data_IF_447720179443
#
_entry.id   IF_447720179443
#
_cell.length_a   1.000
_cell.length_b   1.000
_cell.length_c   1.000
_cell.angle_alpha   90.00
_cell.angle_beta   90.00
_cell.angle_gamma   90.00
#
_symmetry.space_group_name_H-M   'P 1'
#
loop_
_entity.id
_entity.type
_entity.pdbx_description
1 polymer ?
#
# COMPACT_ATOMS: atom_id res chain seq x y z
N UNK A 1 7.55 -24.02 -3.83
CA UNK A 1 5.84 -23.37 -4.06
C UNK A 1 5.98 -22.22 -4.45
N UNK A 2 4.86 -22.57 -5.15
CA UNK A 2 4.39 -21.45 -6.35
C UNK A 2 3.59 -20.29 -5.56
N UNK A 3 3.92 -19.10 -5.75
CA UNK A 3 3.66 -17.93 -4.81
C UNK A 3 2.52 -17.15 -5.69
N UNK A 4 1.54 -17.66 -6.14
CA UNK A 4 0.50 -16.90 -7.00
C UNK A 4 -0.13 -15.26 -6.48
N UNK A 5 0.70 -14.31 -6.98
CA UNK A 5 -0.23 -12.84 -6.25
C UNK A 5 -1.44 -12.60 -7.48
N UNK A 6 -2.67 -12.30 -6.50
CA UNK A 6 -3.49 -11.82 -7.02
C UNK A 6 -3.34 -10.06 -6.99
N UNK A 7 -3.79 -9.35 -8.33
CA UNK A 7 -3.75 -8.15 -8.30
C UNK A 7 -5.49 -7.89 -8.49
N UNK A 8 -6.08 -6.57 -7.87
CA UNK A 8 -6.88 -6.02 -7.88
C UNK A 8 -6.94 -5.53 -9.00
N UNK A 9 -8.59 -5.70 -9.59
CA UNK A 9 -9.24 -5.47 -10.88
C UNK A 9 -8.72 -3.35 -10.76
N UNK A 10 -9.34 -3.17 -9.73
CA UNK A 10 -9.17 -1.87 -10.17
C UNK A 10 -7.97 -1.27 -10.00
N UNK A 11 -7.65 -1.54 -9.41
CA UNK A 11 -6.12 -1.24 -9.36
C UNK A 11 -5.30 -0.56 -11.11
N UNK A 12 -4.81 0.85 -10.91
CA UNK A 12 -4.75 0.81 -11.67
C UNK A 12 -3.05 1.69 -11.80
N UNK A 13 -2.57 2.33 -12.94
CA UNK A 13 -0.91 2.32 -13.16
C UNK A 13 -0.11 1.36 -12.58
N UNK A 14 -0.47 -0.44 -13.00
CA UNK A 14 0.35 -1.06 -12.54
C UNK A 14 1.03 -1.83 -13.70
N UNK A 15 1.30 -0.87 -14.70
CA UNK A 15 1.57 -1.56 -16.21
C UNK A 15 3.18 -2.26 -15.50
N UNK A 16 3.91 -1.23 -14.94
CA UNK A 16 5.26 -1.62 -15.19
C UNK A 16 5.73 -2.61 -13.76
N UNK A 17 4.86 -2.87 -12.69
CA UNK A 17 4.50 -3.86 -11.85
C UNK A 17 4.22 -4.89 -12.40
N UNK A 18 3.48 -5.27 -13.33
CA UNK A 18 3.21 -6.52 -14.03
C UNK A 18 4.48 -6.79 -15.43
N UNK A 19 4.97 -5.91 -15.38
CA UNK A 19 5.95 -5.92 -16.15
C UNK A 19 7.34 -6.73 -15.68
N UNK A 20 7.01 -6.61 -14.51
CA UNK A 20 8.30 -6.45 -13.99
C UNK A 20 8.06 -8.46 -13.27
N UNK A 21 7.03 -8.28 -12.81
CA UNK A 21 6.38 -10.04 -12.70
C UNK A 21 6.78 -10.95 -13.71
N UNK A 22 6.43 -10.22 -14.92
CA UNK A 22 7.14 -11.18 -15.87
C UNK A 22 7.99 -11.63 -16.38
N UNK A 23 8.77 -10.37 -16.38
CA UNK A 23 10.54 -10.47 -16.31
C UNK A 23 11.11 -10.96 -15.34
N UNK A 24 10.40 -11.56 -14.27
CA UNK A 24 11.08 -12.39 -13.30
C UNK A 24 10.43 -13.83 -13.07
N UNK A 25 9.56 -13.90 -13.65
CA UNK A 25 8.52 -15.10 -13.90
C UNK A 25 7.89 -15.47 -12.34
N UNK A 26 7.53 -14.01 -12.21
CA UNK A 26 6.18 -14.11 -11.06
C UNK A 26 5.04 -14.31 -11.03
N UNK A 27 4.28 -15.39 -11.21
CA UNK A 27 2.91 -15.75 -11.64
C UNK A 27 1.74 -14.58 -11.15
N UNK A 28 0.95 -14.63 -11.73
CA UNK A 28 0.15 -13.29 -10.90
C UNK A 28 -1.11 -13.90 -11.73
N UNK A 29 -2.49 -13.25 -11.00
CA UNK A 29 -3.44 -13.33 -11.88
C UNK A 29 -4.22 -11.91 -11.49
N UNK A 30 -5.50 -11.22 -12.32
CA UNK A 30 -6.17 -10.04 -12.11
C UNK A 30 -7.36 -10.53 -11.36
N UNK A 31 -7.63 -9.85 -10.63
CA UNK A 31 -9.23 -10.70 -9.88
C UNK A 31 -9.59 -9.12 -9.07
N UNK A 32 -10.69 -9.39 -8.57
CA UNK A 32 -11.28 -8.57 -8.00
C UNK A 32 -10.89 -8.98 -6.44
N UNK A 33 -10.54 -7.99 -5.50
CA UNK A 33 -10.01 -8.27 -3.79
C UNK A 33 -11.44 -7.48 -3.13
N UNK A 34 -11.16 -8.35 -2.24
CA UNK A 34 -12.63 -7.50 -1.00
C UNK A 34 -11.62 -6.17 -0.44
N UNK A 35 -10.01 -6.67 0.03
CA UNK A 35 -9.50 -5.48 0.45
C UNK A 35 -7.90 -5.57 -0.28
N UNK A 36 -7.28 -4.31 -0.43
CA UNK A 36 -6.28 -3.83 -1.02
C UNK A 36 -6.26 -4.61 -2.84
N UNK A 37 -4.52 -4.20 -2.50
CA UNK A 37 -4.16 -4.05 -4.36
C UNK A 37 -4.17 -5.38 -4.84
N UNK A 38 -3.16 -5.94 -3.36
CA UNK A 38 -2.39 -7.32 -3.86
C UNK A 38 -2.20 -8.23 -2.87
N UNK A 39 -2.30 -9.61 -2.95
CA UNK A 39 -2.20 -10.68 -1.54
C UNK A 39 -1.80 -11.69 -2.93
N UNK A 40 -1.53 -13.08 -1.85
CA UNK A 40 -1.09 -14.21 -2.06
C UNK A 40 -2.17 -14.84 -2.27
N UNK A 41 -2.64 -15.87 -3.16
CA UNK A 41 -3.93 -16.53 -3.85
C UNK A 41 -3.90 -17.39 -2.68
N UNK A 42 -5.28 -17.09 -1.64
CA UNK A 42 -5.59 -18.05 -0.64
C UNK A 42 -4.39 -17.97 0.68
N UNK A 43 -3.85 -17.04 0.47
CA UNK A 43 -2.94 -16.43 1.96
C UNK A 43 -3.62 -15.03 1.83
N UNK A 44 -4.15 -14.52 2.97
CA UNK A 44 -4.81 -13.16 3.29
C UNK A 44 -3.80 -12.54 4.95
N UNK A 45 -2.66 -13.10 4.74
CA UNK A 45 -1.26 -13.15 5.93
C UNK A 45 -1.30 -11.36 6.00
N UNK A 46 -1.18 -10.81 4.41
CA UNK A 46 -0.21 -9.73 4.30
C UNK A 46 -1.39 -9.57 3.02
N UNK A 47 -1.83 -8.11 2.80
CA UNK A 47 -2.36 -7.44 2.45
C UNK A 47 -1.90 -5.85 2.08
N UNK A 48 -1.70 -5.67 0.70
CA UNK A 48 -0.70 -4.63 0.09
C UNK A 48 -1.83 -3.93 -0.65
N UNK A 49 -1.63 -2.10 0.29
CA UNK A 49 -2.32 -1.39 -0.75
C UNK A 49 -1.45 -0.28 -1.47
N UNK A 50 -1.39 0.12 -2.57
CA UNK A 50 -0.79 0.52 -3.09
C UNK A 50 -1.22 2.27 -3.08
N UNK A 51 -0.53 2.88 -3.18
CA UNK A 51 -0.69 4.82 -2.89
C UNK A 51 0.57 5.12 -4.18
N UNK A 52 -0.21 5.97 -5.10
CA UNK A 52 0.66 6.51 -6.25
C UNK A 52 1.40 7.86 -5.63
N UNK A 53 1.90 8.00 -4.61
CA UNK A 53 2.47 9.07 -3.71
C UNK A 53 2.00 9.60 -2.99
N UNK A 54 2.48 10.82 -1.92
CA UNK A 54 2.11 11.25 -0.37
C UNK A 54 0.53 12.25 -0.99
N UNK A 55 0.55 12.23 -1.92
CA UNK A 55 -1.12 13.47 -2.23
C UNK A 55 -1.93 12.67 -2.38
N UNK A 56 -2.05 11.58 -2.53
CA UNK A 56 -3.15 10.39 -2.83
C UNK A 56 -3.22 9.81 -1.10
N UNK A 57 -1.65 9.67 -0.42
CA UNK A 57 -2.04 9.20 0.24
C UNK A 57 -2.85 10.29 1.40
N UNK A 58 -2.47 11.70 1.45
CA UNK A 58 -3.09 12.66 2.24
C UNK A 58 -4.11 13.02 1.75
N UNK A 59 -4.94 12.51 0.72
CA UNK A 59 -6.31 12.98 0.23
C UNK A 59 -7.42 11.60 1.05
N UNK A 60 -6.54 10.25 0.93
CA UNK A 60 -7.21 9.30 1.97
C UNK A 60 -6.70 9.87 3.17
N UNK A 61 -6.18 9.60 3.95
CA UNK A 61 -5.91 9.84 5.19
C UNK A 61 -6.65 11.13 5.99
N UNK A 62 -6.28 12.42 5.22
CA UNK A 62 -6.92 13.59 5.94
C UNK A 62 -7.57 14.02 5.18
N UNK A 63 -9.07 13.28 4.39
CA UNK A 63 -10.54 13.66 4.25
C UNK A 63 -11.30 13.11 5.25
N UNK A 64 -12.48 13.69 5.78
CA UNK A 64 -12.88 12.73 6.78
C UNK A 64 -13.28 11.58 6.11
N UNK A 65 -14.24 11.52 5.05
CA UNK A 65 -14.56 10.59 4.27
C UNK A 65 -14.45 9.48 3.97
N UNK A 66 -13.25 10.08 3.14
CA UNK A 66 -12.07 9.24 2.45
C UNK A 66 -11.18 8.31 3.93
N UNK A 67 -11.20 9.11 5.14
CA UNK A 67 -10.53 7.91 6.36
C UNK A 67 -11.50 7.32 6.58
N UNK A 68 -12.55 7.57 6.68
CA UNK A 68 -13.27 6.38 6.89
C UNK A 68 -13.94 4.96 5.97
N UNK A 69 -13.53 5.35 4.67
CA UNK A 69 -13.44 4.37 3.72
C UNK A 69 -12.40 3.67 4.07
N UNK A 70 -10.93 4.12 4.34
CA UNK A 70 -9.96 3.89 4.44
C UNK A 70 -10.29 2.59 6.24
N UNK A 71 -10.38 2.43 6.72
CA UNK A 71 -10.68 2.41 8.14
C UNK A 71 -11.60 1.26 8.04
N UNK A 72 -13.02 1.43 6.99
CA UNK A 72 -13.48 0.06 6.57
C UNK A 72 -12.86 -1.13 6.08
N UNK A 73 -11.66 -0.49 5.10
CA UNK A 73 -11.04 -1.19 4.00
C UNK A 73 -10.23 -2.22 5.06
N UNK A 74 -9.61 -1.63 6.22
CA UNK A 74 -8.79 -2.18 7.13
C UNK A 74 -9.46 -3.75 8.02
N UNK A 75 -10.42 -3.02 8.50
CA UNK A 75 -11.40 -3.58 8.83
C UNK A 75 -12.04 -4.73 8.43
N UNK A 76 -12.37 -4.67 6.89
CA UNK A 76 -12.66 -6.01 6.13
C UNK A 76 -11.36 -6.63 5.79
N UNK A 77 -10.38 -6.28 5.94
CA UNK A 77 -9.10 -7.04 5.80
C UNK A 77 -8.82 -7.79 7.45
N UNK A 78 -8.91 -7.09 8.31
CA UNK A 78 -8.73 -8.04 9.73
C UNK A 78 -10.01 -9.38 9.97
N UNK A 79 -11.36 -8.95 8.98
CA UNK A 79 -12.36 -10.07 8.87
C UNK A 79 -11.88 -11.45 8.04
N UNK A 80 -11.05 -10.69 7.41
CA UNK A 80 -10.16 -11.99 6.75
C UNK A 80 -8.95 -12.48 6.97
N UNK A 81 -8.66 -12.22 8.21
CA UNK A 81 -7.43 -13.11 9.28
C UNK A 81 -5.69 -12.32 8.86
N UNK A 82 -5.99 -10.99 8.26
CA UNK A 82 -4.92 -10.39 7.49
C UNK A 82 -4.16 -9.86 8.82
N UNK A 83 -3.48 -10.01 9.18
CA UNK A 83 -2.39 -8.88 10.47
C UNK A 83 -0.93 -8.39 9.55
N UNK A 84 -0.88 -8.37 8.78
CA UNK A 84 -0.06 -7.39 7.62
C UNK A 84 -0.74 -6.62 6.89
N UNK A 85 -1.32 -5.63 7.80
CA UNK A 85 -1.50 -4.58 6.06
C UNK A 85 -0.63 -3.56 6.13
N UNK A 86 0.00 -3.44 4.91
CA UNK A 86 0.84 -2.25 4.19
C UNK A 86 0.44 -1.42 3.28
N UNK A 87 0.81 -0.24 3.67
CA UNK A 87 0.58 0.96 2.71
C UNK A 87 1.90 0.95 1.73
N UNK A 88 1.81 0.61 0.69
CA UNK A 88 2.98 0.73 -0.26
C UNK A 88 2.98 1.62 -0.89
N UNK A 89 4.11 2.79 -0.50
CA UNK A 89 3.99 4.29 -0.98
C UNK A 89 4.87 4.63 -2.08
N UNK A 90 4.34 4.60 -2.93
CA UNK A 90 5.84 4.68 -4.28
C UNK A 90 6.11 6.67 -4.35
N UNK A 91 7.09 7.04 -4.02
CA UNK A 91 7.98 8.00 -4.12
C UNK A 91 9.44 7.82 -4.58
N UNK A 92 10.18 8.78 -5.58
CA UNK A 92 11.59 8.40 -5.31
C UNK A 92 12.46 9.22 -4.46
N UNK A 93 11.63 10.47 -4.31
CA UNK A 93 12.36 11.29 -3.58
C UNK A 93 11.93 11.51 -2.15
N UNK A 94 10.81 10.84 -1.73
CA UNK A 94 11.31 10.67 0.11
C UNK A 94 11.93 8.85 0.07
N UNK A 95 12.84 9.55 1.37
CA UNK A 95 13.40 8.03 1.66
C UNK A 95 12.70 7.27 2.49
N UNK A 96 12.40 8.26 3.67
CA UNK A 96 12.02 7.33 4.69
C UNK A 96 10.86 8.02 5.64
N UNK A 97 9.62 7.35 6.15
CA UNK A 97 8.59 7.97 6.79
C UNK A 97 8.78 9.39 7.30
N UNK A 98 9.80 8.85 7.89
CA UNK A 98 10.33 10.08 8.94
C UNK A 98 10.42 11.36 8.13
N UNK A 99 11.22 11.38 7.05
CA UNK A 99 11.37 12.75 6.07
C UNK A 99 9.81 13.18 5.73
N UNK A 100 8.52 12.67 6.07
CA UNK A 100 7.32 13.04 5.12
C UNK A 100 7.10 14.51 6.03
N UNK A 101 7.73 14.51 7.08
CA UNK A 101 7.61 15.59 8.02
C UNK A 101 7.45 17.02 7.23
N UNK A 102 9.06 17.13 5.94
CA UNK A 102 9.52 17.81 5.37
C UNK A 102 8.19 18.15 4.08
N UNK A 103 7.54 17.23 3.90
CA UNK A 103 6.78 17.34 2.30
C UNK A 103 6.10 18.33 2.26
N UNK A 104 5.62 18.80 1.04
CA UNK A 104 4.38 19.90 0.58
C UNK A 104 3.98 19.73 -0.30
N UNK A 105 2.97 20.15 -0.84
CA UNK A 105 2.92 20.21 -2.31
C UNK A 105 1.56 21.32 -2.70
N UNK A 106 1.42 21.83 -3.50
CA UNK A 106 1.25 22.95 -4.56
C UNK A 106 -0.60 22.79 -4.11
N UNK A 107 -0.89 21.36 -4.55
CA UNK A 107 -2.30 20.79 -4.68
C UNK A 107 -3.40 20.65 -3.65
N UNK A 108 -2.34 20.80 -2.51
CA UNK A 108 -3.40 20.74 -0.43
C UNK A 108 -3.17 21.14 0.38
N UNK A 109 -3.44 21.76 1.05
CA UNK A 109 -3.35 22.80 2.15
C UNK A 109 -2.18 21.88 3.43
N UNK A 110 -2.50 19.97 3.16
CA UNK A 110 -1.62 19.34 4.47
C UNK A 110 -0.52 19.50 4.12
N UNK A 111 0.13 19.60 5.12
CA UNK A 111 1.34 19.23 5.61
C UNK A 111 2.01 18.17 6.09
N UNK A 112 3.32 18.17 5.48
CA UNK A 112 4.16 16.61 5.89
C UNK A 112 3.38 16.16 7.14
N UNK A 113 3.77 17.50 8.24
CA UNK A 113 3.95 17.16 9.83
C UNK A 113 2.66 16.41 10.19
N UNK A 114 1.47 17.10 9.51
CA UNK A 114 0.19 17.04 9.65
C UNK A 114 -0.14 14.85 9.20
N UNK A 115 0.21 14.97 7.99
CA UNK A 115 0.38 13.83 7.38
C UNK A 115 1.01 12.39 8.58
N UNK A 116 2.22 12.92 8.76
CA UNK A 116 3.23 11.72 9.53
C UNK A 116 2.49 12.10 10.63
N UNK A 117 1.88 12.48 11.74
CA UNK A 117 0.88 12.40 13.06
C UNK A 117 0.02 11.39 12.44
N UNK A 118 -0.92 11.57 11.39
CA UNK A 118 -1.90 10.92 11.00
C UNK A 118 -1.38 9.40 10.97
N UNK A 119 -0.42 9.19 10.52
CA UNK A 119 -0.02 7.80 9.45
C UNK A 119 0.40 7.20 11.73
N UNK A 120 0.77 8.20 11.97
CA UNK A 120 0.96 7.13 12.97
C UNK A 120 0.32 6.53 13.93
N UNK A 121 -0.65 7.52 14.14
CA UNK A 121 -1.94 7.36 15.02
C UNK A 121 -2.20 6.25 14.80
N UNK A 122 -2.08 5.89 12.62
CA UNK A 122 -3.06 4.72 12.40
C UNK A 122 -1.96 3.88 12.89
N UNK A 123 -0.77 3.79 12.60
CA UNK A 123 0.05 2.89 12.96
C UNK A 123 0.45 1.89 14.57
N UNK A 124 -0.09 3.18 15.43
CA UNK A 124 -0.34 2.88 16.67
C UNK A 124 -2.06 1.49 16.88
N UNK A 125 -2.60 2.80 16.52
CA UNK A 125 -4.60 2.23 16.67
C UNK A 125 -4.79 0.90 15.72
N UNK A 126 -4.37 1.02 14.57
CA UNK A 126 -4.54 0.01 13.70
C UNK A 126 -3.79 -1.11 13.37
N UNK A 127 -2.22 -0.79 13.91
CA UNK A 127 -1.11 -1.95 13.48
C UNK A 127 -1.05 -2.11 12.16
N UNK A 128 -0.97 -0.71 11.30
CA UNK A 128 -0.47 -1.11 9.96
C UNK A 128 0.85 -0.72 9.49
N UNK A 129 1.18 -0.77 8.43
CA UNK A 129 2.49 -0.72 8.17
C UNK A 129 3.05 0.25 6.78
N UNK A 130 3.29 1.36 7.05
CA UNK A 130 3.82 2.99 5.15
C UNK A 130 4.96 2.38 5.22
N UNK A 131 5.35 2.01 3.70
CA UNK A 131 6.73 1.64 3.30
C UNK A 131 6.51 2.76 2.02
N UNK A 132 7.41 3.31 1.91
CA UNK A 132 7.87 3.96 0.88
C UNK A 132 8.65 3.27 -0.01
N UNK A 133 8.63 3.23 -1.25
CA UNK A 133 9.52 2.70 -2.45
C UNK A 133 9.30 3.38 -3.63
N UNK A 134 10.45 3.82 -4.39
CA UNK A 134 10.63 4.33 -5.58
C UNK A 134 10.29 3.66 -6.88
N UNK A 135 9.05 4.06 -7.57
CA UNK A 135 8.31 3.77 -8.69
C UNK A 135 9.03 2.23 -9.50
N UNK A 136 10.34 3.06 -9.72
CA UNK A 136 11.54 1.29 -10.32
C UNK A 136 11.65 0.37 -9.39
N UNK A 137 10.98 0.33 -8.09
CA UNK A 137 11.87 -0.82 -7.49
C UNK A 137 10.03 -1.36 -6.60
N UNK A 138 8.76 -0.76 -7.71
CA UNK A 138 7.30 -1.09 -6.48
C UNK A 138 7.47 -2.61 -6.88
N UNK A 139 7.04 -3.22 -7.77
CA UNK A 139 7.32 -4.57 -8.80
C UNK A 139 8.01 -5.79 -7.71
N UNK A 140 9.28 -5.24 -7.57
CA UNK A 140 10.56 -6.19 -6.44
C UNK A 140 9.97 -5.85 -4.82
N UNK A 141 8.93 -5.18 -4.81
CA UNK A 141 8.81 -4.46 -3.01
C UNK A 141 7.66 -5.55 -2.77
N UNK A 142 6.79 -5.31 -3.68
CA UNK A 142 5.63 -6.51 -3.78
C UNK A 142 5.79 -7.68 -3.55
N UNK A 143 6.72 -7.88 -4.36
CA UNK A 143 7.02 -9.75 -4.08
C UNK A 143 7.28 -9.35 -2.79
N UNK A 144 8.94 -9.02 -2.49
CA UNK A 144 9.53 -9.07 -1.14
C UNK A 144 8.23 -9.23 0.11
N UNK A 145 7.40 -8.17 0.51
CA UNK A 145 6.71 -7.76 1.44
C UNK A 145 5.59 -9.14 1.61
N UNK A 146 5.00 -9.80 0.25
CA UNK A 146 4.37 -10.91 0.45
C UNK A 146 4.69 -11.76 0.56
N UNK A 147 6.15 -12.06 0.56
CA UNK A 147 6.56 -12.97 0.77
C UNK A 147 7.69 -13.45 2.17
N UNK A 148 7.22 -12.58 3.11
CA UNK A 148 7.82 -12.05 4.09
C UNK A 148 6.59 -12.96 5.13
N UNK A 149 7.72 -13.84 6.33
CA UNK A 149 6.83 -15.19 6.82
C UNK A 149 6.49 -13.90 8.38
N UNK A 150 5.44 -14.24 8.78
CA UNK A 150 5.17 -13.46 9.93
C UNK A 150 5.35 -14.55 11.23
#
# INVERSE_FOLDING_TARGET
MNNLIICDTREKGNKKILEYFDKVGQDYIISKLDAGDYMLYKDYTTIIDKKDGLLELSGNLCNAKEHERIKREIAKARELDCVNFIFLIQDSKIKSTEDIKNWSSPHTKVRGETLLKIMNTMKTRYNVRFIICPKKNMGEMIIKLLGEKK
#
